data_IF_202782761015
#
_entry.id   IF_202782761015
#
_cell.length_a   1.000
_cell.length_b   1.000
_cell.length_c   1.000
_cell.angle_alpha   90.00
_cell.angle_beta   90.00
_cell.angle_gamma   90.00
#
_symmetry.space_group_name_H-M   'P 1'
#
loop_
_entity.id
_entity.type
_entity.pdbx_description
1 polymer ?
#
# COMPACT_ATOMS: atom_id res chain seq x y z
N UNK A 1 -23.55 4.09 18.69
CA UNK A 1 -22.38 3.59 18.71
C UNK A 1 -22.65 1.65 18.14
N UNK A 2 -23.33 1.68 16.59
CA UNK A 2 -21.97 1.61 15.74
C UNK A 2 -22.01 0.20 15.09
N UNK A 3 -23.01 -0.33 14.91
CA UNK A 3 -23.13 -1.72 14.23
C UNK A 3 -21.92 -2.09 12.90
N UNK A 4 -21.82 -0.64 12.36
CA UNK A 4 -20.77 -0.78 11.39
C UNK A 4 -19.39 -0.48 12.24
N UNK A 5 -19.15 -0.40 12.61
CA UNK A 5 -17.20 -0.62 13.33
C UNK A 5 -17.13 -2.31 13.88
N UNK A 6 -18.35 -2.66 14.74
CA UNK A 6 -18.03 -4.21 14.88
C UNK A 6 -17.73 -4.85 13.58
N UNK A 7 -19.33 -4.76 12.98
CA UNK A 7 -18.74 -5.33 11.20
C UNK A 7 -17.53 -5.90 10.76
N UNK A 8 -16.75 -3.86 10.57
CA UNK A 8 -15.26 -3.81 10.14
C UNK A 8 -14.35 -4.71 10.81
N UNK A 9 -14.69 -5.04 12.15
CA UNK A 9 -13.77 -5.69 12.74
C UNK A 9 -13.91 -7.06 12.80
N UNK A 10 -14.64 -7.60 12.51
CA UNK A 10 -15.07 -8.97 11.91
C UNK A 10 -14.72 -9.41 10.40
N UNK A 11 -14.74 -8.45 9.57
CA UNK A 11 -14.68 -8.46 8.51
C UNK A 11 -12.76 -8.94 8.61
N UNK A 12 -11.91 -7.78 8.80
CA UNK A 12 -10.93 -7.23 9.03
C UNK A 12 -10.21 -8.84 9.84
N UNK A 13 -10.60 -9.73 10.45
CA UNK A 13 -10.64 -11.04 11.44
C UNK A 13 -10.92 -12.24 10.63
N UNK A 14 -11.51 -12.28 9.36
CA UNK A 14 -11.59 -13.55 8.83
C UNK A 14 -11.24 -13.63 7.36
N UNK A 15 -9.86 -13.33 7.20
CA UNK A 15 -9.32 -13.52 5.72
C UNK A 15 -10.28 -12.91 4.56
N UNK A 16 -11.24 -12.61 4.66
CA UNK A 16 -12.00 -11.85 3.70
C UNK A 16 -11.78 -10.74 3.18
N UNK A 17 -12.02 -9.69 4.03
CA UNK A 17 -11.38 -8.12 3.27
C UNK A 17 -10.18 -8.52 2.73
N UNK A 18 -8.71 -9.29 3.01
CA UNK A 18 -7.34 -9.61 2.67
C UNK A 18 -7.54 -9.73 1.44
N UNK A 19 -8.52 -10.91 1.06
CA UNK A 19 -9.19 -11.50 -0.78
C UNK A 19 -9.53 -10.46 -1.28
N UNK A 20 -10.17 -9.62 -0.80
CA UNK A 20 -11.09 -8.75 -1.49
C UNK A 20 -9.59 -7.18 -2.01
N UNK A 21 -9.23 -7.06 -0.71
CA UNK A 21 -8.18 -6.04 -1.26
C UNK A 21 -6.92 -6.38 -2.12
N UNK A 22 -6.56 -8.04 -1.77
CA UNK A 22 -5.21 -8.02 -2.83
C UNK A 22 -6.00 -8.36 -4.35
N UNK A 23 -7.33 -8.63 -4.36
CA UNK A 23 -7.82 -8.77 -5.82
C UNK A 23 -8.14 -7.45 -6.55
N UNK A 24 -8.91 -6.24 -5.51
CA UNK A 24 -9.30 -5.04 -6.14
C UNK A 24 -7.69 -4.69 -6.64
N UNK A 25 -6.26 -4.42 -5.63
CA UNK A 25 -5.25 -3.90 -6.36
C UNK A 25 -4.64 -4.44 -7.20
N UNK A 26 -4.74 -5.60 -7.54
CA UNK A 26 -4.00 -6.45 -8.49
C UNK A 26 -4.68 -6.35 -9.73
N UNK A 27 -6.21 -6.44 -9.49
CA UNK A 27 -6.96 -6.67 -10.99
C UNK A 27 -7.72 -5.80 -11.19
N UNK A 28 -7.57 -4.60 -10.68
CA UNK A 28 -8.50 -2.97 -10.86
C UNK A 28 -7.54 -1.94 -10.83
N UNK A 29 -6.81 -2.11 -9.46
CA UNK A 29 -5.49 -0.76 -9.44
C UNK A 29 -4.08 -0.53 -10.30
N UNK A 30 -3.76 -1.70 -9.89
CA UNK A 30 -2.29 -1.80 -10.55
C UNK A 30 -2.25 -1.79 -11.93
N UNK A 31 -3.23 -2.83 -12.68
CA UNK A 31 -3.23 -2.30 -14.27
C UNK A 31 -3.90 -1.11 -14.67
N UNK A 32 -4.68 -0.39 -13.69
CA UNK A 32 -5.22 1.45 -14.45
C UNK A 32 -4.08 2.04 -13.91
N UNK A 33 -2.68 2.11 -12.75
CA UNK A 33 -1.65 2.61 -12.84
C UNK A 33 -0.73 2.34 -13.61
N UNK A 34 -0.74 1.42 -14.76
CA UNK A 34 0.21 1.25 -15.45
C UNK A 34 -0.24 1.50 -17.39
N UNK A 35 -1.71 1.26 -16.89
CA UNK A 35 -2.29 2.21 -18.11
C UNK A 35 -2.32 3.46 -18.30
N UNK A 36 -2.16 4.44 -16.91
CA UNK A 36 -2.06 6.10 -16.83
C UNK A 36 -0.82 6.25 -16.78
N UNK A 37 -0.06 5.46 -17.21
CA UNK A 37 1.42 5.81 -17.31
C UNK A 37 1.92 5.39 -18.56
N UNK A 38 1.04 4.76 -19.41
CA UNK A 38 1.67 4.59 -20.26
C UNK A 38 0.78 5.83 -21.66
N UNK A 39 -0.60 6.51 -20.94
CA UNK A 39 -0.91 7.16 -22.17
C UNK A 39 -0.60 8.38 -21.54
N UNK A 40 -0.06 8.59 -19.89
CA UNK A 40 -0.09 10.11 -20.10
C UNK A 40 1.78 10.36 -19.40
N UNK A 41 2.50 9.04 -19.53
CA UNK A 41 4.14 9.34 -19.66
C UNK A 41 4.66 9.11 -18.26
N UNK A 42 3.49 9.41 -17.67
CA UNK A 42 3.93 10.05 -15.97
C UNK A 42 3.48 9.30 -15.22
N UNK A 43 3.83 9.40 -13.34
CA UNK A 43 3.18 8.45 -12.53
C UNK A 43 2.47 9.60 -11.56
N UNK A 44 2.29 10.95 -11.97
CA UNK A 44 1.48 11.84 -11.00
C UNK A 44 -0.02 11.86 -11.67
N UNK A 45 -0.41 11.08 -11.12
CA UNK A 45 -1.94 10.40 -10.90
C UNK A 45 -2.89 11.73 -9.98
N UNK A 46 -3.37 12.85 -10.45
CA UNK A 46 -4.60 13.53 -9.65
C UNK A 46 -5.21 12.66 -8.61
N UNK A 47 -6.04 13.50 -7.78
CA UNK A 47 -6.61 12.53 -6.71
C UNK A 47 -8.20 12.42 -7.13
N UNK A 48 -8.45 13.38 -7.90
CA UNK A 48 -9.95 13.29 -8.86
C UNK A 48 -10.01 12.23 -10.07
N UNK A 49 -8.80 11.52 -10.56
CA UNK A 49 -8.60 11.40 -11.58
C UNK A 49 -9.03 9.86 -11.78
N UNK A 50 -10.42 10.13 -12.44
CA UNK A 50 -11.57 8.34 -13.06
C UNK A 50 -11.07 7.73 -13.73
N UNK A 51 -10.99 6.72 -14.23
CA UNK A 51 -10.46 5.92 -15.27
C UNK A 51 -11.53 6.01 -16.07
N UNK A 52 -11.02 6.35 -17.66
CA UNK A 52 -12.28 6.45 -18.55
C UNK A 52 -12.52 5.07 -19.08
N UNK A 53 -13.98 5.18 -19.29
CA UNK A 53 -14.86 3.99 -19.87
C UNK A 53 -14.76 3.76 -21.63
N UNK A 54 -13.06 3.56 -21.80
CA UNK A 54 -12.99 3.03 -23.29
C UNK A 54 -11.15 2.77 -23.26
N UNK A 55 -10.98 2.28 -24.31
CA UNK A 55 -9.39 1.91 -25.10
C UNK A 55 -8.61 2.97 -24.50
N UNK A 56 -7.38 2.53 -24.09
CA UNK A 56 -6.54 1.70 -23.72
C UNK A 56 -6.80 1.25 -22.60
N UNK A 57 -7.86 1.50 -21.29
CA UNK A 57 -7.85 1.24 -20.30
C UNK A 57 -8.43 0.30 -19.65
N UNK A 58 -8.20 -0.63 -18.92
CA UNK A 58 -8.63 -1.80 -18.45
C UNK A 58 -10.41 -2.25 -18.23
N UNK A 59 -10.64 -2.51 -18.76
CA UNK A 59 -12.35 -2.71 -18.73
C UNK A 59 -12.90 -2.95 -17.51
N UNK A 60 -12.03 -3.75 -15.99
CA UNK A 60 -12.31 -3.96 -15.00
C UNK A 60 -12.21 -2.63 -14.19
N UNK A 61 -11.24 -1.98 -14.75
CA UNK A 61 -10.81 -0.37 -13.96
C UNK A 61 -11.82 0.69 -14.35
N UNK A 62 -12.53 0.51 -15.40
CA UNK A 62 -13.12 1.82 -15.94
C UNK A 62 -14.26 2.41 -14.84
N UNK A 63 -14.74 3.73 -14.91
CA UNK A 63 -15.06 4.54 -13.31
C UNK A 63 -14.81 4.32 -12.26
N UNK A 64 -13.57 3.61 -11.93
CA UNK A 64 -12.91 3.84 -10.90
C UNK A 64 -11.91 4.96 -10.51
N UNK A 65 -12.36 5.41 -9.45
CA UNK A 65 -11.72 6.87 -8.99
C UNK A 65 -10.25 6.31 -7.91
N UNK A 66 -9.10 5.73 -9.14
CA UNK A 66 -8.04 5.87 -8.81
C UNK A 66 -7.23 6.89 -8.36
N UNK A 67 -7.13 7.99 -8.93
CA UNK A 67 -6.38 9.17 -7.51
C UNK A 67 -6.83 9.02 -6.54
N UNK A 68 -8.27 8.62 -5.91
CA UNK A 68 -8.49 8.72 -4.53
C UNK A 68 -8.44 7.60 -4.06
N UNK A 69 -8.30 6.12 -4.51
CA UNK A 69 -7.80 5.00 -3.98
C UNK A 69 -6.56 4.89 -3.51
N UNK A 70 -5.19 5.67 -4.62
CA UNK A 70 -3.96 6.43 -4.13
C UNK A 70 -3.98 7.32 -3.05
N UNK A 71 -4.48 7.89 -2.84
CA UNK A 71 -4.67 9.00 -2.28
C UNK A 71 -4.92 8.49 -0.82
N UNK A 72 -6.03 7.38 -0.53
CA UNK A 72 -6.26 7.07 0.49
C UNK A 72 -5.37 5.65 1.19
N UNK A 73 -4.67 5.20 -0.04
CA UNK A 73 -3.29 4.29 0.49
C UNK A 73 -2.40 5.03 1.51
N UNK A 74 -2.24 6.27 0.49
CA UNK A 74 -1.04 7.27 1.34
C UNK A 74 -1.78 7.99 2.81
N UNK A 75 -2.31 8.10 2.49
CA UNK A 75 -3.21 8.86 3.67
C UNK A 75 -3.39 8.17 4.96
N UNK A 76 -4.18 7.41 4.43
CA UNK A 76 -4.96 5.82 5.50
C UNK A 76 -4.22 4.51 6.01
N UNK A 77 -3.53 4.19 4.88
CA UNK A 77 -3.29 3.09 4.73
C UNK A 77 -3.58 1.99 3.99
N UNK A 78 -4.95 2.07 3.50
CA UNK A 78 -5.82 1.20 2.72
C UNK A 78 -4.38 0.30 1.45
N UNK A 79 -4.92 -0.66 1.07
CA UNK A 79 -4.05 -1.15 0.48
C UNK A 79 -2.74 -1.50 0.67
N UNK A 80 -2.50 -1.29 2.13
CA UNK A 80 -0.85 -1.18 2.58
C UNK A 80 0.10 -2.61 2.35
N UNK A 81 -0.60 -3.85 2.64
CA UNK A 81 0.15 -4.94 2.35
C UNK A 81 0.53 -4.75 0.77
N UNK A 82 -0.44 -4.17 -0.24
CA UNK A 82 -0.14 -4.90 -1.67
C UNK A 82 0.92 -3.83 -1.82
N UNK A 83 0.57 -2.49 -1.43
CA UNK A 83 1.21 -0.98 -2.19
C UNK A 83 2.84 -1.54 -1.39
N UNK A 84 3.19 -1.94 -0.43
CA UNK A 84 4.32 -2.44 0.29
C UNK A 84 4.83 -3.70 -0.69
N UNK A 85 4.29 -4.78 -1.00
CA UNK A 85 5.01 -5.76 -1.78
C UNK A 85 5.34 -5.02 -3.56
N UNK A 86 4.55 -4.10 -3.35
CA UNK A 86 4.73 -3.63 -5.31
C UNK A 86 5.27 -2.50 -5.10
N UNK A 87 6.11 -1.82 -3.94
CA UNK A 87 6.35 -0.15 -3.77
C UNK A 87 7.64 0.11 -4.89
N UNK A 88 8.23 -0.86 -5.03
CA UNK A 88 9.73 -0.62 -6.06
C UNK A 88 8.61 -0.82 -7.22
N UNK A 89 8.35 -1.33 -8.00
CA UNK A 89 7.22 -1.28 -9.32
C UNK A 89 6.80 0.26 -9.54
N UNK A 90 6.15 0.62 -8.12
CA UNK A 90 5.02 1.50 -8.37
C UNK A 90 6.22 3.11 -7.82
N UNK A 91 7.20 2.92 -7.46
CA UNK A 91 8.43 3.91 -7.59
C UNK A 91 8.74 3.76 -9.41
N UNK A 92 9.19 2.93 -9.81
CA UNK A 92 9.91 2.72 -11.20
C UNK A 92 8.43 3.60 -11.96
N UNK A 93 7.81 3.07 -11.49
CA UNK A 93 6.47 3.91 -12.60
C UNK A 93 6.21 5.68 -12.39
N UNK A 94 7.02 5.93 -11.41
CA UNK A 94 6.90 7.69 -10.81
C UNK A 94 6.26 7.65 -9.96
N UNK A 95 5.31 7.45 -9.31
CA UNK A 95 4.28 7.17 -8.42
C UNK A 95 4.44 7.78 -7.15
N UNK A 96 4.32 8.84 -6.81
CA UNK A 96 4.26 9.50 -5.17
C UNK A 96 4.11 8.35 -4.52
N UNK A 97 4.90 7.55 -3.39
CA UNK A 97 5.35 6.70 -3.08
C UNK A 97 5.14 7.21 -1.26
N UNK A 98 5.53 8.77 -1.38
CA UNK A 98 5.41 9.36 0.16
C UNK A 98 3.91 8.88 1.27
N UNK A 99 4.07 8.12 2.00
CA UNK A 99 3.18 8.42 3.58
C UNK A 99 2.90 8.96 4.02
N UNK A 100 1.76 9.31 4.57
CA UNK A 100 1.43 10.37 5.53
C UNK A 100 1.87 10.32 7.00
N UNK A 101 2.25 10.78 7.93
CA UNK A 101 2.73 10.44 9.25
C UNK A 101 1.18 9.38 9.81
N UNK A 102 0.57 9.37 9.65
CA UNK A 102 -1.16 8.59 10.14
C UNK A 102 -0.85 7.25 9.29
N UNK A 103 -0.43 7.18 8.18
CA UNK A 103 -0.25 5.85 7.35
C UNK A 103 0.90 4.94 8.09
N UNK A 104 1.87 5.93 7.91
CA UNK A 104 3.11 4.94 8.93
C UNK A 104 3.28 4.97 10.50
N UNK A 105 2.45 5.66 11.06
CA UNK A 105 2.12 5.16 12.43
C UNK A 105 1.43 3.98 12.46
N UNK A 106 0.43 4.39 11.55
CA UNK A 106 -0.35 2.92 11.68
C UNK A 106 -0.38 1.48 10.90
N UNK A 107 0.98 1.74 9.92
CA UNK A 107 1.27 0.81 8.85
C UNK A 107 2.61 0.29 9.46
N UNK A 108 3.43 1.14 9.56
CA UNK A 108 5.14 1.05 8.85
C UNK A 108 5.66 0.68 10.59
N UNK A 109 5.12 1.83 11.54
CA UNK A 109 5.62 1.83 13.55
C UNK A 109 5.47 0.17 13.67
N UNK A 110 4.44 -0.10 13.52
CA UNK A 110 4.56 -1.56 14.28
C UNK A 110 5.59 -2.70 13.97
N UNK A 111 5.79 -2.61 12.04
CA UNK A 111 6.50 -3.62 12.23
C UNK A 111 7.82 -3.45 11.94
N UNK A 112 8.38 -2.14 12.15
CA UNK A 112 9.52 -1.46 12.89
C UNK A 112 9.65 -2.22 14.17
N UNK A 113 8.97 -2.16 15.31
CA UNK A 113 8.61 -2.40 16.34
C UNK A 113 9.31 -3.88 16.40
N UNK A 114 8.69 -4.87 15.78
CA UNK A 114 8.93 -6.11 15.30
C UNK A 114 10.66 -6.50 14.29
N UNK A 115 10.33 -5.42 13.82
CA UNK A 115 11.90 -5.80 13.54
C UNK A 115 13.23 -5.60 14.46
N UNK A 116 13.03 -4.35 15.38
CA UNK A 116 13.56 -4.08 16.35
C UNK A 116 14.41 -5.20 17.52
N UNK A 117 12.91 -5.80 17.75
CA UNK A 117 13.02 -6.59 19.01
C UNK A 117 13.63 -8.00 18.41
N UNK A 118 13.78 -8.49 16.88
CA UNK A 118 14.20 -9.37 16.37
C UNK A 118 15.78 -9.24 16.27
N UNK A 119 16.21 -8.03 15.76
CA UNK A 119 17.40 -7.11 15.38
C UNK A 119 18.25 -6.49 16.00
N UNK A 120 17.84 -5.85 16.96
CA UNK A 120 18.33 -4.47 17.55
C UNK A 120 17.27 -3.20 17.07
N UNK A 121 17.89 -2.20 17.83
CA UNK A 121 17.31 -0.83 16.85
C UNK A 121 18.30 -0.26 15.45
N UNK A 122 19.19 -0.90 15.17
CA UNK A 122 19.85 -0.58 14.01
C UNK A 122 19.25 -0.66 13.06
N UNK A 123 19.73 0.20 11.99
CA UNK A 123 18.80 0.44 10.58
C UNK A 123 18.45 -0.76 9.76
N UNK A 124 17.64 -0.52 9.51
CA UNK A 124 16.68 -1.25 8.60
C UNK A 124 17.21 -1.99 6.71
N UNK A 125 17.72 -2.79 6.74
CA UNK A 125 18.63 -2.98 5.43
C UNK A 125 17.30 -2.47 4.20
N UNK A 126 18.03 -2.15 3.22
CA UNK A 126 16.97 -1.65 2.32
C UNK A 126 16.12 -2.67 1.52
N UNK A 127 16.91 -3.83 1.21
CA UNK A 127 16.27 -5.03 0.81
C UNK A 127 15.33 -5.94 1.78
N UNK A 128 15.52 -5.54 3.13
CA UNK A 128 14.69 -6.45 4.19
C UNK A 128 12.95 -6.45 3.91
N UNK A 129 12.67 -8.00 3.53
CA UNK A 129 11.19 -8.48 3.24
C UNK A 129 10.79 -9.00 4.31
N UNK A 130 9.65 -8.67 4.99
CA UNK A 130 8.84 -9.12 5.90
C UNK A 130 8.51 -10.73 5.76
N UNK A 131 9.10 -12.09 6.11
CA UNK A 131 9.09 -13.15 5.98
C UNK A 131 7.85 -13.90 6.46
N UNK A 132 7.68 -14.62 6.49
CA UNK A 132 6.56 -15.72 6.65
C UNK A 132 6.40 -16.50 8.05
N UNK A 133 7.36 -16.00 8.52
CA UNK A 133 7.70 -16.69 10.17
C UNK A 133 7.55 -16.06 11.68
N UNK A 134 7.21 -16.39 12.53
CA UNK A 134 7.12 -16.31 13.36
C UNK A 134 8.40 -15.03 14.25
N UNK A 135 8.17 -13.87 14.62
CA UNK A 135 6.68 -13.01 15.27
C UNK A 135 5.78 -12.68 14.46
N UNK A 136 6.34 -12.39 12.85
CA UNK A 136 5.53 -11.58 11.71
C UNK A 136 4.21 -12.27 11.63
N UNK A 137 3.27 -11.36 11.45
CA UNK A 137 1.89 -11.77 11.11
C UNK A 137 2.06 -12.23 9.34
N UNK A 138 1.07 -13.43 8.96
CA UNK A 138 1.13 -13.93 8.01
C UNK A 138 0.59 -12.71 6.92
N UNK A 139 -0.41 -11.80 6.87
CA UNK A 139 -0.78 -10.69 5.89
C UNK A 139 0.35 -10.04 5.87
N UNK A 140 1.20 -9.44 6.64
CA UNK A 140 2.56 -8.82 6.57
C UNK A 140 3.47 -9.47 5.62
N UNK A 141 3.81 -10.16 5.77
CA UNK A 141 4.72 -11.03 4.15
C UNK A 141 4.80 -10.79 3.36
N UNK A 142 5.63 -10.93 2.89
CA UNK A 142 6.43 -10.25 1.31
C UNK A 142 6.24 -8.80 1.54
N UNK A 143 6.22 -7.38 2.37
CA UNK A 143 6.29 -6.21 2.48
C UNK A 143 7.75 -5.85 2.45
N UNK A 144 7.90 -4.78 1.39
CA UNK A 144 9.36 -4.38 1.44
C UNK A 144 9.51 -3.41 2.67
N UNK A 145 9.28 -3.96 3.44
CA UNK A 145 9.56 -2.70 4.40
C UNK A 145 10.66 -1.72 4.87
N UNK A 146 11.32 -2.62 4.26
CA UNK A 146 13.41 -1.97 4.12
C UNK A 146 13.36 -0.55 2.80
N UNK A 147 12.71 -1.01 2.18
CA UNK A 147 12.57 -0.37 0.96
C UNK A 147 11.15 1.02 1.21
N UNK A 148 10.39 0.55 1.86
CA UNK A 148 9.42 1.59 2.29
C UNK A 148 9.86 2.82 3.49
N UNK A 149 10.81 1.93 4.45
CA UNK A 149 11.59 2.85 4.99
C UNK A 149 12.16 3.88 4.11
N UNK A 150 13.27 3.31 3.37
CA UNK A 150 14.45 4.73 2.93
C UNK A 150 13.38 5.17 1.78
N UNK A 151 12.30 5.15 1.22
CA UNK A 151 11.49 5.62 0.42
C UNK A 151 10.60 6.80 1.09
N UNK A 152 10.55 6.64 2.82
CA UNK A 152 10.08 7.43 3.67
C UNK A 152 10.85 7.95 4.34
N UNK A 153 12.27 8.24 4.35
CA UNK A 153 13.17 8.58 5.20
C UNK A 153 13.24 9.68 6.36
N UNK A 154 12.06 10.61 5.70
CA UNK A 154 11.40 11.68 6.14
C UNK A 154 10.95 11.52 7.98
N UNK A 155 10.26 10.51 7.90
CA UNK A 155 9.50 9.91 8.54
C UNK A 155 10.28 9.08 10.13
N UNK A 156 11.16 9.31 9.58
CA UNK A 156 11.76 8.31 10.58
C UNK A 156 12.43 9.35 11.67
N UNK A 157 12.57 10.95 11.75
CA UNK A 157 13.05 11.60 12.67
C UNK A 157 11.56 11.93 13.57
N UNK A 158 10.72 11.46 12.97
CA UNK A 158 9.18 12.01 13.75
C UNK A 158 8.95 10.79 14.84
N UNK A 159 9.71 9.29 14.99
CA UNK A 159 9.52 8.69 16.03
C UNK A 159 10.14 8.56 17.13
#
# INVERSE_FOLDING_TARGET
MDKVARDREVLDSVGFAWSRNAAVWNEILFPAIKAYVDVHKNGKIPQQFVVPSEDPWPRKSWGKRLGDALSHTRINGSYFVQYGRDIEKLDELGLNVKLSLRAWNKRVVPLLKTYAELHGEGEVPVDFVVPSDTPWEKKVTGVRLGLIVALNSQLMSCN
#
